data_IF_811914082470
#
_entry.id   IF_811914082470
#
_cell.length_a   1.000
_cell.length_b   1.000
_cell.length_c   1.000
_cell.angle_alpha   90.00
_cell.angle_beta   90.00
_cell.angle_gamma   90.00
#
_symmetry.space_group_name_H-M   'P 1'
#
loop_
_entity.id
_entity.type
_entity.pdbx_description
1 polymer ?
#
# COMPACT_ATOMS: atom_id res chain seq x y z
N UNK A 1 36.41 3.30 -6.52
CA UNK A 1 34.82 2.62 -6.41
C UNK A 1 34.82 1.71 -6.21
N UNK A 2 35.28 0.59 -4.96
CA UNK A 2 35.45 -0.62 -4.86
C UNK A 2 33.63 -0.96 -4.50
N UNK A 3 33.07 -1.38 -5.59
CA UNK A 3 31.76 -1.73 -5.04
C UNK A 3 31.84 -3.25 -4.46
N UNK A 4 31.52 -3.17 -2.92
CA UNK A 4 31.51 -4.75 -2.35
C UNK A 4 30.21 -5.21 -3.29
N UNK A 5 30.51 -6.02 -4.27
CA UNK A 5 29.88 -7.19 -4.71
C UNK A 5 30.45 -7.90 -3.32
N UNK A 6 29.02 -8.61 -2.72
CA UNK A 6 29.22 -9.38 -1.83
C UNK A 6 29.58 -10.79 -2.48
N UNK A 7 31.16 -10.66 -2.10
CA UNK A 7 32.05 -12.22 -1.81
C UNK A 7 31.33 -12.12 -0.58
N UNK A 8 30.26 -13.37 -0.02
CA UNK A 8 30.01 -14.01 1.01
C UNK A 8 31.12 -14.86 1.94
N UNK A 9 31.99 -14.59 2.59
CA UNK A 9 31.84 -15.39 3.57
C UNK A 9 30.70 -15.93 4.06
N UNK A 10 31.16 -17.84 4.26
CA UNK A 10 30.12 -18.47 4.30
C UNK A 10 29.32 -17.78 5.71
N UNK A 11 27.95 -17.02 5.24
CA UNK A 11 26.77 -16.31 6.07
C UNK A 11 25.95 -17.67 7.06
N UNK A 12 26.44 -17.77 8.25
CA UNK A 12 25.30 -18.10 9.12
C UNK A 12 23.99 -17.13 8.89
N UNK A 13 22.92 -18.90 8.73
CA UNK A 13 21.60 -18.09 8.14
C UNK A 13 21.25 -17.18 8.85
N UNK A 14 20.26 -16.26 8.59
CA UNK A 14 19.68 -15.34 9.38
C UNK A 14 18.92 -16.29 10.31
N UNK A 15 18.52 -15.33 11.82
CA UNK A 15 17.51 -16.12 12.43
C UNK A 15 15.87 -15.76 11.62
N UNK A 16 14.95 -17.11 12.30
CA UNK A 16 14.01 -17.06 11.19
C UNK A 16 13.33 -15.80 11.66
N UNK A 17 12.51 -15.21 10.79
CA UNK A 17 11.79 -14.26 11.06
C UNK A 17 10.85 -14.03 12.00
N UNK A 18 10.69 -13.26 13.16
CA UNK A 18 9.68 -13.38 14.07
C UNK A 18 8.13 -13.66 14.16
N UNK A 19 7.85 -13.11 12.54
CA UNK A 19 6.60 -13.43 12.17
C UNK A 19 6.63 -14.09 11.23
N UNK A 20 5.67 -15.29 11.26
CA UNK A 20 5.67 -16.32 9.83
C UNK A 20 5.03 -15.88 8.48
N UNK A 21 5.63 -15.88 7.75
CA UNK A 21 4.80 -15.67 6.71
C UNK A 21 3.81 -16.50 5.97
N UNK A 22 2.68 -15.56 5.60
CA UNK A 22 1.46 -16.15 5.55
C UNK A 22 0.91 -16.10 3.76
N UNK A 23 0.45 -17.14 3.73
CA UNK A 23 -0.13 -16.92 2.37
C UNK A 23 1.40 -16.36 1.16
N UNK A 24 0.37 -15.45 0.33
CA UNK A 24 0.99 -14.76 -0.40
C UNK A 24 2.41 -16.21 -1.65
N UNK A 25 1.78 -17.25 -1.75
CA UNK A 25 3.09 -18.21 -2.91
C UNK A 25 2.21 -17.78 -4.18
N UNK A 26 1.58 -17.14 -4.73
CA UNK A 26 1.21 -16.99 -6.18
C UNK A 26 2.17 -16.13 -6.30
N UNK A 27 1.65 -14.34 -5.97
CA UNK A 27 3.02 -13.54 -5.95
C UNK A 27 4.54 -13.96 -5.33
N UNK A 28 4.88 -14.63 -4.51
CA UNK A 28 6.30 -15.14 -4.28
C UNK A 28 6.76 -15.57 -5.91
N UNK A 29 5.76 -16.57 -6.51
CA UNK A 29 5.83 -17.57 -7.90
C UNK A 29 5.94 -16.19 -8.46
N UNK A 30 5.11 -15.44 -8.88
CA UNK A 30 4.95 -14.55 -9.65
C UNK A 30 6.61 -13.56 -10.07
N UNK A 31 7.20 -13.13 -8.57
CA UNK A 31 8.65 -12.73 -8.38
C UNK A 31 9.34 -13.69 -9.21
N UNK A 32 9.62 -14.97 -8.44
CA UNK A 32 10.79 -16.17 -9.17
C UNK A 32 10.63 -16.25 -10.25
N UNK A 33 9.46 -16.44 -10.88
CA UNK A 33 9.64 -16.27 -12.25
C UNK A 33 9.87 -15.30 -13.19
N UNK A 34 9.36 -14.26 -12.43
CA UNK A 34 9.98 -12.83 -13.05
C UNK A 34 11.83 -12.65 -12.77
N UNK A 35 12.42 -12.99 -12.15
CA UNK A 35 13.37 -12.77 -11.45
C UNK A 35 14.52 -14.25 -12.06
N UNK A 36 13.84 -15.30 -12.58
CA UNK A 36 14.45 -16.02 -12.84
C UNK A 36 14.69 -15.96 -14.68
N UNK A 37 14.19 -14.98 -14.98
CA UNK A 37 14.00 -14.24 -16.51
C UNK A 37 15.00 -13.22 -16.80
N UNK A 38 14.76 -12.81 -17.82
CA UNK A 38 16.14 -11.49 -18.36
C UNK A 38 15.63 -10.21 -17.44
N UNK A 39 16.37 -9.87 -16.77
CA UNK A 39 16.69 -8.59 -16.07
C UNK A 39 16.50 -7.20 -17.35
N UNK A 40 15.31 -6.84 -17.08
CA UNK A 40 15.21 -5.52 -18.11
C UNK A 40 14.41 -4.54 -17.51
N UNK A 41 14.08 -4.31 -16.29
CA UNK A 41 13.39 -2.99 -16.01
C UNK A 41 13.48 -3.33 -14.37
N UNK A 42 13.10 -1.73 -13.43
CA UNK A 42 12.91 -1.57 -12.29
C UNK A 42 11.63 -1.86 -12.14
N UNK A 43 11.44 -2.81 -11.17
CA UNK A 43 9.62 -3.24 -10.46
C UNK A 43 9.27 -2.02 -9.29
N UNK A 44 8.12 -1.77 -9.76
CA UNK A 44 7.86 -0.62 -8.54
C UNK A 44 6.64 -1.54 -8.08
N UNK A 45 6.65 -1.96 -6.69
CA UNK A 45 5.48 -2.96 -6.08
C UNK A 45 5.18 -1.75 -5.30
N UNK A 46 3.58 -1.46 -5.45
CA UNK A 46 2.55 -0.55 -5.19
C UNK A 46 1.58 -1.31 -3.76
N UNK A 47 1.65 -1.23 -3.16
CA UNK A 47 0.07 -1.72 -2.72
C UNK A 47 -0.70 -1.01 -1.00
N UNK A 48 -1.60 -1.51 -0.42
CA UNK A 48 -2.18 -0.88 0.75
C UNK A 48 -1.19 -0.89 1.93
N UNK A 49 -0.59 0.12 2.57
CA UNK A 49 -0.10 0.21 3.96
C UNK A 49 -0.39 -1.42 4.48
N UNK A 50 0.96 -1.70 5.27
CA UNK A 50 0.53 -3.26 5.87
C UNK A 50 -0.05 -4.39 5.53
N UNK A 51 0.17 -4.15 4.15
CA UNK A 51 -0.52 -5.42 3.11
C UNK A 51 0.39 -6.88 3.30
N UNK A 52 1.56 -6.45 3.43
CA UNK A 52 2.75 -7.57 3.74
C UNK A 52 3.85 -7.65 2.58
N UNK A 53 3.68 -6.00 2.01
CA UNK A 53 4.98 -5.91 0.96
C UNK A 53 6.28 -6.37 1.48
N UNK A 54 6.67 -6.04 2.36
CA UNK A 54 8.09 -5.92 3.33
C UNK A 54 8.17 -7.66 3.42
N UNK A 55 7.14 -8.15 4.33
CA UNK A 55 7.08 -9.55 4.69
C UNK A 55 7.72 -10.48 3.16
N UNK A 56 6.27 -10.05 2.20
CA UNK A 56 6.78 -11.08 0.72
C UNK A 56 8.26 -10.58 0.09
N UNK A 57 9.00 -9.47 0.14
CA UNK A 57 10.28 -9.58 -0.40
C UNK A 57 11.12 -10.07 0.68
N UNK A 58 11.35 -9.89 2.07
CA UNK A 58 12.04 -10.45 3.17
C UNK A 58 11.87 -12.04 2.71
N UNK A 59 10.53 -12.70 2.61
CA UNK A 59 10.51 -14.12 1.98
C UNK A 59 11.03 -14.64 0.26
N UNK A 60 10.83 -13.59 -0.47
CA UNK A 60 11.60 -13.66 -1.19
C UNK A 60 13.67 -13.86 -1.39
N UNK A 61 14.00 -13.15 -0.54
CA UNK A 61 15.32 -12.67 -0.57
C UNK A 61 15.69 -13.63 0.07
N UNK A 62 15.60 -14.26 1.28
CA UNK A 62 15.35 -15.35 2.19
C UNK A 62 15.22 -16.73 1.10
N UNK A 63 14.70 -16.88 0.63
CA UNK A 63 14.54 -18.76 -0.69
C UNK A 63 15.34 -18.19 -1.37
N UNK A 64 16.05 -17.17 -2.27
CA UNK A 64 17.10 -16.88 -2.90
C UNK A 64 18.33 -17.11 -2.53
N UNK A 65 18.73 -16.53 -0.96
CA UNK A 65 19.89 -16.52 -0.36
C UNK A 65 19.97 -18.07 0.02
N UNK A 66 18.87 -19.06 0.49
CA UNK A 66 19.03 -20.12 0.86
C UNK A 66 19.34 -21.20 -0.62
N UNK A 67 18.60 -20.68 -1.96
CA UNK A 67 19.12 -21.70 -3.01
C UNK A 67 20.21 -21.29 -3.92
N UNK A 68 21.17 -20.11 -3.66
CA UNK A 68 22.12 -19.56 -4.31
C UNK A 68 21.69 -19.54 -5.90
N UNK A 69 20.75 -19.10 -5.88
CA UNK A 69 20.25 -18.75 -7.42
C UNK A 69 19.97 -17.23 -7.72
N UNK A 70 20.88 -16.97 -8.71
CA UNK A 70 20.99 -16.06 -9.43
C UNK A 70 21.15 -14.53 -8.81
N UNK A 71 21.09 -13.22 -10.39
CA UNK A 71 21.37 -12.14 -10.58
C UNK A 71 21.29 -11.11 -8.88
N UNK A 72 22.02 -10.39 -8.45
CA UNK A 72 22.23 -9.17 -7.18
C UNK A 72 21.10 -8.73 -7.35
N UNK A 73 19.52 -8.86 -6.09
CA UNK A 73 18.85 -8.60 -5.63
C UNK A 73 18.80 -6.95 -5.04
N UNK A 74 18.38 -6.11 -5.81
CA UNK A 74 18.62 -4.35 -4.95
C UNK A 74 16.93 -4.56 -4.35
N UNK A 75 16.79 -4.25 -3.24
CA UNK A 75 15.82 -3.61 -2.88
C UNK A 75 15.95 -2.09 -2.28
N UNK A 76 15.55 -1.07 -2.67
CA UNK A 76 15.90 0.07 -2.68
C UNK A 76 14.57 1.04 -1.45
N UNK A 77 14.71 1.33 -0.17
CA UNK A 77 14.41 2.39 0.46
C UNK A 77 15.03 3.38 0.85
N UNK A 78 14.04 4.83 1.53
CA UNK A 78 14.97 6.21 1.88
C UNK A 78 14.15 6.72 3.14
N UNK A 79 13.63 5.46 4.12
CA UNK A 79 13.04 5.95 5.06
C UNK A 79 14.80 6.37 6.21
N UNK A 80 14.22 7.39 7.36
CA UNK A 80 15.04 7.95 8.05
C UNK A 80 16.47 8.45 7.97
N UNK A 81 17.15 8.23 6.87
CA UNK A 81 18.67 8.56 6.24
C UNK A 81 18.79 9.33 5.85
N UNK A 82 19.27 10.90 5.46
CA UNK A 82 19.35 11.67 4.89
C UNK A 82 20.41 11.19 3.90
N UNK A 83 20.51 10.77 2.90
CA UNK A 83 21.62 9.82 2.24
C UNK A 83 22.38 10.73 1.72
N UNK A 84 23.47 11.34 2.20
CA UNK A 84 23.55 11.99 1.20
C UNK A 84 25.94 11.89 0.86
N UNK A 85 25.59 10.60 1.35
CA UNK A 85 27.16 9.76 0.20
C UNK A 85 26.40 8.29 -0.12
N UNK A 86 27.56 7.80 -1.32
CA UNK A 86 27.11 6.76 -2.12
C UNK A 86 27.12 5.69 -1.21
N UNK A 87 27.87 6.52 -0.39
CA UNK A 87 28.41 5.12 0.94
C UNK A 87 27.26 4.65 1.59
N UNK A 88 25.87 5.82 2.29
CA UNK A 88 25.04 6.18 2.78
C UNK A 88 23.49 4.94 2.07
N UNK A 89 23.96 5.32 0.83
CA UNK A 89 22.68 4.82 -0.21
C UNK A 89 23.05 3.00 0.00
N UNK A 90 24.54 2.35 0.11
CA UNK A 90 24.42 1.07 0.40
C UNK A 90 24.37 0.36 1.63
N UNK A 91 23.65 1.57 2.42
CA UNK A 91 23.15 1.08 3.60
C UNK A 91 22.12 1.39 4.41
N UNK A 92 21.23 2.28 3.33
CA UNK A 92 20.03 2.51 3.66
C UNK A 92 18.92 1.68 2.26
N UNK A 93 19.65 0.87 1.77
CA UNK A 93 19.09 0.20 0.70
C UNK A 93 17.95 -0.97 1.69
N UNK A 94 17.42 -0.62 2.22
CA UNK A 94 16.43 -2.12 3.16
C UNK A 94 15.01 -1.41 3.47
N UNK A 95 13.49 -1.29 2.92
CA UNK A 95 12.13 -0.92 2.85
C UNK A 95 11.13 -0.21 3.16
N UNK A 96 10.62 0.55 1.74
CA UNK A 96 9.97 2.03 1.38
C UNK A 96 10.64 3.21 0.59
N UNK A 97 10.31 3.49 -0.60
CA UNK A 97 10.48 4.79 -1.42
C UNK A 97 10.50 5.93 -1.67
N UNK A 98 9.37 6.02 -1.02
CA UNK A 98 8.57 7.68 -0.85
C UNK A 98 9.56 8.23 -0.29
N UNK A 99 10.55 8.12 0.46
CA UNK A 99 11.26 9.16 1.11
C UNK A 99 12.32 9.98 -0.43
N UNK A 100 12.66 9.22 -1.48
CA UNK A 100 12.93 9.93 -2.40
C UNK A 100 12.15 11.05 -3.03
N UNK A 101 10.63 11.10 -2.55
CA UNK A 101 10.01 12.51 -3.31
C UNK A 101 10.12 13.49 -2.44
N UNK A 102 11.06 13.51 -1.17
CA UNK A 102 11.28 14.73 -0.38
C UNK A 102 12.67 15.51 -0.55
N UNK A 103 13.08 14.75 -2.04
CA UNK A 103 14.35 15.20 -2.45
C UNK A 103 14.08 16.83 -3.17
N UNK A 104 13.74 17.85 -2.48
CA UNK A 104 13.00 18.87 -2.88
C UNK A 104 13.75 19.81 -4.29
N UNK A 105 12.83 20.58 -5.13
CA UNK A 105 13.39 21.79 -5.65
C UNK A 105 13.65 23.27 -4.64
N UNK A 106 14.45 23.87 -4.64
CA UNK A 106 16.00 23.94 -5.40
C UNK A 106 16.86 23.06 -4.22
N UNK A 107 17.04 21.92 -4.47
CA UNK A 107 17.80 20.91 -3.31
C UNK A 107 18.92 20.43 -4.65
N UNK A 108 20.38 21.09 -3.71
CA UNK A 108 21.61 20.42 -4.62
C UNK A 108 21.58 19.24 -4.31
N UNK A 109 21.01 18.17 -4.02
CA UNK A 109 21.09 16.43 -4.31
C UNK A 109 20.35 16.41 -5.92
N UNK A 110 19.57 17.50 -6.25
CA UNK A 110 18.95 17.39 -7.78
C UNK A 110 19.68 15.93 -8.94
N UNK A 111 21.13 16.85 -8.88
CA UNK A 111 21.78 15.82 -9.53
C UNK A 111 22.36 14.41 -8.96
N UNK A 112 22.53 14.06 -7.38
CA UNK A 112 22.41 12.57 -7.24
C UNK A 112 21.04 11.80 -6.88
N UNK A 113 19.96 12.42 -7.16
CA UNK A 113 18.80 11.85 -7.50
C UNK A 113 19.02 11.24 -8.74
N UNK A 114 19.15 12.34 -9.77
CA UNK A 114 19.31 11.53 -10.83
C UNK A 114 20.31 10.70 -11.50
N UNK A 115 21.41 10.74 -10.54
CA UNK A 115 22.66 9.51 -10.67
C UNK A 115 22.45 7.98 -10.02
N UNK A 116 21.49 8.61 -8.97
CA UNK A 116 20.84 7.34 -8.21
C UNK A 116 19.53 6.63 -9.25
N UNK A 117 19.13 7.28 -9.61
CA UNK A 117 18.00 6.97 -11.20
C UNK A 117 18.84 6.13 -11.81
N UNK A 118 19.51 6.59 -12.47
CA UNK A 118 20.01 6.70 -13.62
C UNK A 118 21.12 5.13 -13.57
N UNK A 119 21.88 4.60 -12.05
CA UNK A 119 22.31 3.50 -11.78
C UNK A 119 21.67 2.65 -11.38
N UNK A 120 20.23 2.82 -10.98
CA UNK A 120 19.28 1.69 -11.01
C UNK A 120 19.05 1.45 -12.27
N UNK A 121 18.94 2.39 -13.48
CA UNK A 121 18.38 1.75 -14.55
C UNK A 121 19.34 1.28 -15.32
N UNK A 122 20.66 1.40 -14.89
CA UNK A 122 22.02 0.70 -15.85
C UNK A 122 21.98 -0.30 -14.80
N UNK A 123 21.85 -0.43 -13.85
CA UNK A 123 22.23 -2.01 -13.29
C UNK A 123 21.18 -3.04 -13.68
N UNK A 124 20.27 -2.79 -14.00
CA UNK A 124 18.22 -3.55 -14.08
C UNK A 124 18.51 -3.65 -15.98
N UNK A 125 18.04 -2.42 -16.41
CA UNK A 125 18.13 -2.34 -18.27
C UNK A 125 19.47 -2.55 -18.81
N UNK A 126 20.36 -1.68 -18.28
CA UNK A 126 21.49 -1.50 -19.37
C UNK A 126 22.36 -2.83 -19.09
N UNK A 127 22.91 -3.06 -18.13
CA UNK A 127 23.96 -4.19 -18.09
C UNK A 127 23.24 -5.28 -17.71
N UNK A 128 21.85 -5.32 -17.46
CA UNK A 128 21.20 -6.68 -16.71
C UNK A 128 22.11 -7.29 -15.75
N UNK A 129 22.50 -6.91 -14.60
CA UNK A 129 23.29 -7.21 -13.80
C UNK A 129 22.56 -7.38 -12.38
N UNK A 130 21.21 -6.83 -11.78
CA UNK A 130 20.55 -6.90 -10.93
C UNK A 130 18.82 -7.06 -11.28
N UNK A 131 18.22 -7.48 -10.67
CA UNK A 131 16.48 -7.21 -10.29
C UNK A 131 16.54 -5.89 -9.14
N UNK A 132 16.22 -5.16 -9.68
CA UNK A 132 15.72 -4.00 -9.00
C UNK A 132 13.99 -3.61 -8.30
N UNK A 133 14.05 -4.04 -7.05
CA UNK A 133 12.65 -3.50 -6.53
C UNK A 133 12.22 -2.03 -5.58
N UNK A 134 11.42 -1.56 -6.03
CA UNK A 134 10.88 -0.23 -5.55
C UNK A 134 9.56 -0.36 -4.66
N UNK A 135 9.69 -0.89 -3.16
CA UNK A 135 8.65 -1.07 -2.55
C UNK A 135 7.95 -0.12 -1.98
N UNK A 136 6.96 0.30 -1.73
CA UNK A 136 5.93 1.45 -1.07
C UNK A 136 4.34 1.46 -1.34
N UNK A 137 4.01 2.22 -0.32
CA UNK A 137 2.77 2.35 0.35
C UNK A 137 1.79 3.66 -0.33
N UNK A 138 2.57 4.50 -0.94
CA UNK A 138 2.37 5.97 -1.83
C UNK A 138 2.26 5.58 -2.96
N UNK A 139 0.74 5.65 -3.49
CA UNK A 139 0.50 5.56 -4.95
C UNK A 139 1.06 6.51 -6.29
N UNK A 140 1.80 7.56 -5.87
CA UNK A 140 2.11 8.60 -6.57
C UNK A 140 3.58 8.61 -6.49
N UNK A 141 3.77 7.59 -6.41
CA UNK A 141 5.43 7.50 -6.13
C UNK A 141 6.02 7.21 -7.92
N UNK A 142 4.54 6.16 -8.84
CA UNK A 142 5.20 5.90 -10.35
C UNK A 142 4.87 6.94 -11.25
N UNK A 143 3.95 8.04 -10.57
CA UNK A 143 3.48 9.51 -11.49
C UNK A 143 5.18 10.50 -10.83
N UNK A 144 5.33 10.15 -10.12
CA UNK A 144 6.57 11.01 -9.03
C UNK A 144 7.75 10.37 -10.03
N UNK A 145 8.11 9.20 -10.37
CA UNK A 145 9.41 8.65 -11.21
C UNK A 145 8.82 9.08 -12.90
N UNK A 146 7.97 8.99 -13.11
CA UNK A 146 7.64 10.18 -14.54
C UNK A 146 8.21 11.34 -14.59
N UNK A 147 7.62 11.80 -13.41
CA UNK A 147 7.68 13.96 -13.68
C UNK A 147 9.47 13.49 -12.85
N UNK A 148 10.09 12.95 -12.95
CA UNK A 148 11.95 13.20 -12.72
C UNK A 148 12.42 12.87 -13.88
N UNK A 149 11.68 12.11 -14.90
CA UNK A 149 12.15 12.28 -15.92
C UNK A 149 12.37 10.50 -16.41
N UNK A 150 11.86 9.24 -15.47
CA UNK A 150 12.01 7.68 -15.77
C UNK A 150 10.59 7.33 -16.56
N UNK A 151 10.95 7.18 -17.75
CA UNK A 151 9.88 7.18 -19.23
C UNK A 151 9.25 5.95 -18.59
N UNK A 152 7.90 5.37 -19.03
CA UNK A 152 7.59 3.99 -18.65
C UNK A 152 7.90 2.80 -19.46
N UNK A 153 9.25 3.03 -20.30
CA UNK A 153 10.24 1.61 -20.73
C UNK A 153 11.32 1.65 -19.92
N UNK A 154 11.54 2.18 -18.65
CA UNK A 154 12.11 2.23 -18.05
C UNK A 154 11.89 1.13 -16.19
N UNK A 155 10.46 0.98 -15.73
CA UNK A 155 10.07 0.66 -15.38
C UNK A 155 8.56 0.48 -15.31
N UNK A 156 8.01 -1.03 -14.22
CA UNK A 156 6.72 -1.66 -14.30
C UNK A 156 6.17 -1.14 -12.98
N UNK A 157 4.57 -0.83 -13.12
CA UNK A 157 4.36 -1.01 -11.84
C UNK A 157 3.46 -2.34 -11.66
N UNK A 158 4.13 -2.90 -10.35
CA UNK A 158 2.88 -3.87 -10.03
C UNK A 158 2.20 -3.67 -8.72
N UNK A 159 0.63 -4.19 -8.46
CA UNK A 159 0.16 -4.19 -7.50
C UNK A 159 -0.24 -4.99 -6.66
N UNK A 160 0.30 -4.80 -4.91
CA UNK A 160 0.07 -6.10 -4.10
C UNK A 160 -1.41 -5.60 -3.42
N UNK A 161 -2.22 -6.33 -3.44
CA UNK A 161 -3.37 -6.35 -2.96
C UNK A 161 -3.08 -6.60 -1.85
N UNK A 162 -4.34 -6.43 -0.92
CA UNK A 162 -4.98 -7.45 0.61
C UNK A 162 -5.28 -8.88 0.16
N UNK A 163 -5.31 -9.56 1.28
CA UNK A 163 -5.99 -11.00 0.82
C UNK A 163 -7.64 -10.67 0.85
N UNK A 164 -8.02 -12.21 -0.39
CA UNK A 164 -9.12 -12.11 -0.45
C UNK A 164 -9.95 -12.15 1.09
N UNK A 165 -11.17 -12.41 1.23
CA UNK A 165 -12.13 -12.77 2.39
C UNK A 165 -11.45 -13.59 2.94
N UNK A 166 -12.16 -14.72 1.58
CA UNK A 166 -11.51 -16.94 2.42
C UNK A 166 -9.67 -16.48 3.12
N UNK A 167 -9.08 -15.47 2.63
CA UNK A 167 -7.91 -16.03 2.47
C UNK A 167 -7.57 -15.15 4.16
N UNK A 168 -8.68 -13.87 4.61
CA UNK A 168 -8.41 -12.88 5.35
C UNK A 168 -9.23 -13.80 6.51
N UNK A 169 -9.89 -14.88 6.55
CA UNK A 169 -11.12 -15.66 7.56
C UNK A 169 -9.63 -16.63 7.94
N UNK A 170 -9.29 -17.62 7.13
CA UNK A 170 -8.20 -18.12 7.17
C UNK A 170 -6.69 -17.65 7.79
N UNK A 171 -6.36 -16.54 7.37
CA UNK A 171 -5.28 -15.68 8.21
C UNK A 171 -5.88 -15.68 9.63
N UNK A 172 -7.12 -15.36 10.18
CA UNK A 172 -6.97 -15.32 11.32
C UNK A 172 -7.90 -16.32 12.38
N UNK A 173 -8.16 -17.13 11.41
CA UNK A 173 -8.56 -18.18 12.49
C UNK A 173 -8.43 -19.88 12.05
N UNK A 174 -7.45 -19.80 10.80
CA UNK A 174 -6.53 -21.04 10.79
C UNK A 174 -5.82 -21.53 11.44
N UNK A 175 -6.05 -22.89 11.61
CA UNK A 175 -5.21 -23.94 12.57
C UNK A 175 -3.52 -23.65 12.17
N UNK A 176 -2.56 -23.17 13.30
CA UNK A 176 -1.30 -23.24 12.88
C UNK A 176 -0.78 -21.83 12.09
N UNK A 177 -1.02 -21.03 11.80
CA UNK A 177 -1.04 -19.75 11.52
C UNK A 177 -0.22 -18.94 12.28
N UNK A 178 1.08 -19.42 12.67
CA UNK A 178 1.51 -18.58 13.35
C UNK A 178 1.75 -16.80 13.29
N UNK A 179 1.18 -16.25 12.82
CA UNK A 179 0.99 -14.79 11.99
C UNK A 179 -0.67 -13.84 12.47
N UNK A 180 -1.57 -15.49 12.69
CA UNK A 180 -2.86 -14.60 13.00
C UNK A 180 -3.20 -14.75 14.26
N UNK A 181 -4.30 -14.92 14.39
CA UNK A 181 -4.69 -14.74 15.83
C UNK A 181 -3.89 -15.45 17.04
N UNK A 182 -3.55 -16.64 16.65
CA UNK A 182 -2.71 -18.02 17.88
C UNK A 182 -1.25 -17.26 17.91
N UNK A 183 -0.90 -16.17 16.82
CA UNK A 183 0.46 -15.62 17.03
C UNK A 183 0.52 -14.45 17.71
N UNK A 184 -0.40 -13.80 17.71
CA UNK A 184 -0.80 -12.35 18.66
C UNK A 184 -1.00 -12.69 19.68
N UNK A 185 -1.74 -13.81 20.45
CA UNK A 185 -2.80 -13.83 21.38
C UNK A 185 -2.02 -15.03 21.88
N UNK A 186 -1.37 -14.53 23.39
CA UNK A 186 -0.47 -15.97 24.12
C UNK A 186 -1.88 -15.82 25.15
N UNK A 187 -0.94 -17.39 25.83
CA UNK A 187 -2.22 -17.64 27.01
C UNK A 187 -3.09 -16.92 28.00
N UNK A 188 -3.40 -15.63 28.06
CA UNK A 188 -4.10 -14.39 28.92
C UNK A 188 -5.44 -14.25 28.06
N UNK A 189 -5.62 -14.89 27.01
CA UNK A 189 -6.67 -15.02 26.02
C UNK A 189 -7.96 -15.60 26.95
N UNK A 190 -9.14 -15.57 26.44
CA UNK A 190 -9.73 -16.83 27.24
C UNK A 190 -10.27 -17.62 25.83
N UNK A 191 -9.65 -18.04 25.17
CA UNK A 191 -9.22 -18.50 23.67
C UNK A 191 -9.88 -19.40 22.88
N UNK A 192 -11.09 -20.14 23.76
CA UNK A 192 -12.53 -20.51 22.54
C UNK A 192 -13.82 -19.34 22.88
N UNK A 193 -13.92 -19.18 23.66
CA UNK A 193 -15.45 -18.31 23.67
C UNK A 193 -14.82 -16.57 22.54
N UNK A 194 -13.68 -16.03 23.15
CA UNK A 194 -13.41 -14.96 22.88
C UNK A 194 -13.13 -15.43 20.76
N UNK A 195 -12.94 -16.42 20.54
CA UNK A 195 -12.65 -16.95 19.09
C UNK A 195 -14.43 -17.26 18.75
N UNK A 196 -14.93 -17.58 19.16
CA UNK A 196 -16.42 -18.22 19.00
C UNK A 196 -16.89 -16.82 18.98
N UNK A 197 -16.81 -15.67 19.60
CA UNK A 197 -17.09 -14.13 19.84
C UNK A 197 -16.99 -13.66 18.50
N UNK A 198 -15.55 -13.80 17.86
CA UNK A 198 -14.87 -13.29 16.79
C UNK A 198 -15.22 -13.63 15.65
N UNK A 199 -15.63 -15.20 15.26
CA UNK A 199 -16.10 -15.57 14.53
C UNK A 199 -17.89 -15.28 13.74
N UNK A 200 -18.54 -14.90 14.72
CA UNK A 200 -19.46 -14.23 14.95
C UNK A 200 -19.72 -12.92 14.79
N UNK A 201 -18.89 -12.26 14.85
CA UNK A 201 -18.38 -10.86 14.55
C UNK A 201 -17.67 -11.11 13.00
N UNK A 202 -17.30 -11.67 12.10
CA UNK A 202 -16.48 -11.98 11.25
C UNK A 202 -17.06 -10.97 10.22
N UNK A 203 -18.07 -10.98 9.58
CA UNK A 203 -18.58 -9.64 8.80
C UNK A 203 -17.86 -8.49 8.81
N UNK A 204 -18.48 -8.19 10.05
CA UNK A 204 -18.63 -6.73 10.30
C UNK A 204 -16.55 -6.54 11.11
N UNK A 205 -15.65 -7.53 11.39
CA UNK A 205 -14.51 -7.39 10.90
C UNK A 205 -13.55 -7.49 9.49
N UNK A 206 -14.26 -7.80 8.86
CA UNK A 206 -14.03 -8.01 7.45
C UNK A 206 -14.37 -6.71 6.43
N UNK A 207 -15.78 -6.34 7.02
CA UNK A 207 -16.12 -5.06 6.54
C UNK A 207 -15.27 -3.47 6.80
N UNK A 208 -14.63 -3.75 8.16
CA UNK A 208 -13.44 -2.39 8.70
C UNK A 208 -12.36 -3.00 7.95
N UNK A 209 -11.61 -4.22 8.56
CA UNK A 209 -10.28 -4.43 8.04
C UNK A 209 -10.11 -5.11 6.76
N UNK A 210 -11.32 -5.45 6.25
CA UNK A 210 -10.92 -6.02 5.20
C UNK A 210 -9.93 -7.36 5.19
N UNK A 211 -9.22 -7.93 3.81
CA UNK A 211 -8.14 -8.76 4.05
C UNK A 211 -6.85 -8.40 3.92
N UNK A 212 -6.51 -7.04 4.72
CA UNK A 212 -5.21 -6.32 5.26
C UNK A 212 -4.60 -6.84 6.49
N UNK A 213 -4.14 -7.41 6.40
CA UNK A 213 -2.92 -8.47 7.32
C UNK A 213 -2.82 -7.30 8.55
N UNK A 214 -2.03 -6.45 8.44
CA UNK A 214 -1.94 -4.96 9.56
C UNK A 214 -3.59 -4.47 10.18
N UNK A 215 -4.02 -4.39 9.45
CA UNK A 215 -5.73 -3.99 10.70
C UNK A 215 -6.34 -5.42 11.09
N UNK A 216 -5.92 -6.21 10.81
CA UNK A 216 -6.69 -7.74 10.97
C UNK A 216 -5.58 -7.53 12.41
N UNK A 217 -4.27 -7.50 12.63
CA UNK A 217 -3.56 -8.09 13.37
C UNK A 217 -3.65 -6.73 14.69
N UNK A 218 -3.76 -5.61 14.34
CA UNK A 218 -4.16 -4.65 14.97
C UNK A 218 -5.77 -4.59 15.74
N UNK A 219 -6.62 -5.12 14.67
CA UNK A 219 -8.03 -5.93 15.59
C UNK A 219 -8.03 -6.78 16.46
N UNK A 220 -7.12 -7.65 16.78
CA UNK A 220 -6.65 -8.97 17.18
C UNK A 220 -6.33 -8.40 18.38
N UNK A 221 -4.63 -7.30 18.33
CA UNK A 221 -4.32 -7.14 19.82
C UNK A 221 -4.78 -5.87 20.12
N UNK A 222 -6.02 -4.88 19.63
CA UNK A 222 -6.88 -4.13 20.45
C UNK A 222 -7.86 -5.06 21.07
N UNK A 223 -8.37 -6.08 20.78
CA UNK A 223 -9.57 -6.82 20.66
C UNK A 223 -8.79 -7.97 22.23
N UNK A 224 -7.40 -7.76 21.79
CA UNK A 224 -6.86 -8.64 23.30
C UNK A 224 -6.61 -7.74 24.30
N UNK A 225 -6.24 -6.66 24.39
CA UNK A 225 -5.92 -5.68 25.38
C UNK A 225 -7.11 -5.29 26.47
N UNK A 226 -8.90 -5.08 25.14
CA UNK A 226 -9.87 -5.02 25.78
C UNK A 226 -10.34 -5.98 26.24
N UNK A 227 -9.99 -7.27 26.44
CA UNK A 227 -10.34 -8.59 27.18
C UNK A 227 -11.77 -9.04 26.35
N UNK A 228 -11.28 -9.14 24.71
CA UNK A 228 -12.46 -9.88 24.11
C UNK A 228 -13.53 -8.48 23.37
N UNK A 229 -13.60 -7.31 23.93
CA UNK A 229 -14.22 -6.69 23.20
C UNK A 229 -14.21 -6.26 22.18
N UNK A 230 -14.33 -7.05 21.06
CA UNK A 230 -14.37 -6.69 19.25
C UNK A 230 -14.34 -5.47 18.81
N UNK A 231 -16.21 -4.71 19.63
CA UNK A 231 -16.96 -3.26 19.50
C UNK A 231 -15.96 -2.28 19.45
N UNK A 232 -15.03 -2.28 20.34
CA UNK A 232 -14.11 -1.58 20.64
C UNK A 232 -13.42 -1.69 20.24
N UNK A 233 -12.74 -2.67 19.83
CA UNK A 233 -11.41 -2.92 19.09
C UNK A 233 -11.36 -2.51 17.65
N UNK A 234 -12.57 -3.03 17.54
CA UNK A 234 -12.78 -2.01 15.55
C UNK A 234 -13.14 -0.88 15.32
N UNK A 235 -13.44 -0.16 16.51
CA UNK A 235 -13.72 0.99 17.27
C UNK A 235 -12.34 1.90 16.72
N UNK A 236 -11.26 0.98 18.10
CA UNK A 236 -9.93 1.47 17.35
C UNK A 236 -9.12 1.79 16.23
N UNK A 237 -9.20 0.66 15.10
CA UNK A 237 -8.58 0.34 14.27
C UNK A 237 -9.32 1.53 13.13
N UNK A 238 -10.65 1.68 12.94
CA UNK A 238 -11.33 2.49 12.21
C UNK A 238 -11.09 3.70 12.52
N UNK A 239 -10.80 4.43 14.03
CA UNK A 239 -10.43 5.84 14.19
C UNK A 239 -9.74 6.76 13.66
N UNK A 240 -8.67 6.19 13.09
CA UNK A 240 -7.53 7.04 12.12
C UNK A 240 -7.82 7.14 10.90
N UNK A 241 -8.43 6.11 10.10
CA UNK A 241 -9.03 6.25 8.94
C UNK A 241 -10.37 7.24 8.98
N UNK A 242 -10.85 7.30 10.13
CA UNK A 242 -12.00 8.41 10.26
C UNK A 242 -11.21 9.37 9.99
N UNK A 243 -10.81 9.64 10.93
CA UNK A 243 -9.91 11.44 10.74
C UNK A 243 -9.07 11.61 9.62
N UNK A 244 -8.37 10.26 8.76
CA UNK A 244 -8.14 10.81 7.44
C UNK A 244 -9.06 10.99 6.80
N UNK A 245 -10.11 10.38 6.50
CA UNK A 245 -11.30 10.31 5.33
C UNK A 245 -11.82 12.14 5.84
N UNK A 246 -12.20 12.39 7.35
CA UNK A 246 -12.19 13.88 7.65
C UNK A 246 -11.99 14.82 7.66
N UNK A 247 -10.29 14.99 7.30
CA UNK A 247 -9.19 15.57 6.65
C UNK A 247 -9.37 15.91 5.49
N UNK A 248 -9.78 14.65 4.54
CA UNK A 248 -9.80 15.48 3.24
C UNK A 248 -10.77 16.28 2.82
N UNK A 249 -12.04 16.68 3.41
CA UNK A 249 -12.79 17.97 3.75
C UNK A 249 -12.10 19.02 3.92
N UNK A 250 -10.93 19.21 4.45
CA UNK A 250 -10.04 20.62 5.03
C UNK A 250 -8.53 21.03 4.16
N UNK A 251 -8.44 20.46 2.85
CA UNK A 251 -7.35 20.66 2.44
C UNK A 251 -6.78 21.32 2.54
N UNK A 252 -7.09 23.22 3.36
CA UNK A 252 -5.74 24.03 3.61
C UNK A 252 -5.54 23.74 5.01
N UNK A 253 -5.93 22.51 5.64
CA UNK A 253 -4.76 22.12 6.61
C UNK A 253 -3.72 21.00 6.22
N UNK A 254 -3.36 20.70 5.10
CA UNK A 254 -2.61 19.79 4.99
C UNK A 254 -0.95 20.72 4.71
N UNK A 255 -0.12 20.23 4.69
CA UNK A 255 1.73 20.76 4.17
C UNK A 255 1.64 20.43 2.83
N UNK A 256 2.02 21.74 2.51
CA UNK A 256 2.72 21.71 0.91
C UNK A 256 3.37 20.39 0.66
N UNK A 257 3.08 19.59 0.06
CA UNK A 257 4.05 18.36 -0.64
C UNK A 257 4.73 18.68 -2.34
N UNK A 258 6.01 18.50 -2.06
CA UNK A 258 6.62 19.69 -3.41
C UNK A 258 6.37 21.04 -3.21
N UNK A 259 6.35 21.70 -2.63
CA UNK A 259 6.08 22.76 -2.77
C UNK A 259 4.30 23.44 -3.37
N UNK A 260 3.51 22.34 -3.40
CA UNK A 260 1.87 22.82 -4.04
C UNK A 260 1.02 22.99 -3.18
N UNK A 261 0.39 22.78 -3.41
CA UNK A 261 -1.06 23.24 -2.12
C UNK A 261 -2.21 22.25 -2.62
N UNK A 262 -2.74 21.37 -2.05
CA UNK A 262 -4.08 20.76 -2.89
C UNK A 262 -4.68 21.51 -3.46
N UNK A 263 -5.29 20.57 -4.67
CA UNK A 263 -6.01 21.28 -5.67
C UNK A 263 -7.53 21.37 -5.36
N UNK A 264 -8.03 20.12 -4.97
CA UNK A 264 -9.20 19.55 -4.49
C UNK A 264 -9.94 20.69 -3.94
N UNK A 265 -11.46 21.26 -3.73
CA UNK A 265 -12.28 21.26 -2.37
C UNK A 265 -13.41 20.15 -1.89
N UNK A 266 -13.79 20.90 -1.24
CA UNK A 266 -14.69 19.68 -0.28
C UNK A 266 -15.55 19.27 -0.67
N UNK A 267 -16.62 20.00 -2.06
CA UNK A 267 -17.42 19.63 -3.01
C UNK A 267 -16.44 18.19 -3.71
N UNK A 268 -15.61 18.59 -4.43
CA UNK A 268 -14.62 17.56 -4.69
C UNK A 268 -14.25 15.91 -4.13
N UNK A 269 -14.07 16.36 -2.97
CA UNK A 269 -13.59 15.43 -2.41
C UNK A 269 -14.93 14.22 -1.88
N UNK A 270 -16.63 15.29 -1.54
CA UNK A 270 -17.78 14.37 -1.10
C UNK A 270 -17.89 13.67 -2.62
N UNK A 271 -17.59 14.10 -3.46
CA UNK A 271 -18.21 13.39 -4.64
C UNK A 271 -17.04 12.05 -5.06
N UNK A 272 -16.11 12.07 -4.87
CA UNK A 272 -15.26 11.07 -5.23
C UNK A 272 -15.18 10.06 -3.66
N UNK A 273 -15.75 10.32 -2.66
CA UNK A 273 -16.19 9.66 -2.16
C UNK A 273 -17.55 8.86 -2.35
N UNK A 274 -17.99 9.92 -2.70
CA UNK A 274 -19.94 9.19 -3.04
C UNK A 274 -19.51 8.27 -4.32
N UNK A 275 -18.78 8.41 -5.28
CA UNK A 275 -18.19 7.28 -6.41
C UNK A 275 -17.74 6.16 -5.91
N UNK A 276 -17.16 6.15 -5.07
CA UNK A 276 -15.99 5.22 -4.48
C UNK A 276 -17.24 4.27 -4.14
N UNK A 277 -17.59 5.01 -2.81
CA UNK A 277 -18.87 4.20 -1.91
C UNK A 277 -19.74 3.38 -2.66
N UNK A 278 -20.27 4.07 -3.79
CA UNK A 278 -21.70 3.65 -4.97
C UNK A 278 -21.03 2.25 -5.74
N UNK A 279 -19.45 2.43 -6.13
CA UNK A 279 -19.36 1.71 -6.96
C UNK A 279 -19.12 0.28 -6.68
N UNK A 280 -19.07 -0.99 -7.52
CA UNK A 280 -18.51 -1.96 -7.40
C UNK A 280 -17.42 -2.56 -6.90
N UNK A 281 -16.88 -2.43 -5.77
CA UNK A 281 -16.25 -3.09 -5.30
C UNK A 281 -15.30 -2.34 -4.77
N UNK A 282 -15.80 -0.73 -4.67
CA UNK A 282 -15.20 -0.04 -4.44
C UNK A 282 -14.14 0.73 -5.16
N UNK A 283 -14.01 0.29 -6.53
CA UNK A 283 -13.15 0.55 -7.71
C UNK A 283 -14.11 1.20 -8.55
N UNK A 284 -13.58 2.64 -8.95
CA UNK A 284 -14.11 3.10 -10.20
C UNK A 284 -12.82 3.46 -11.21
N UNK A 285 -12.93 3.52 -12.40
CA UNK A 285 -11.91 3.87 -13.61
C UNK A 285 -11.73 5.18 -13.41
N UNK A 286 -10.24 5.87 -13.65
CA UNK A 286 -9.63 6.88 -13.46
C UNK A 286 -10.13 8.24 -14.40
N UNK A 287 -10.83 7.47 -15.99
CA UNK A 287 -11.71 8.83 -16.33
C UNK A 287 -13.02 8.82 -15.89
N UNK A 288 -13.52 8.08 -15.26
CA UNK A 288 -14.54 8.68 -14.44
C UNK A 288 -15.06 9.56 -12.99
N UNK A 289 -13.76 9.41 -12.55
CA UNK A 289 -13.27 10.09 -11.69
C UNK A 289 -12.88 11.72 -11.89
N UNK A 290 -12.13 11.64 -12.94
CA UNK A 290 -11.70 12.73 -13.85
C UNK A 290 -12.84 13.61 -14.05
N UNK A 291 -13.65 12.94 -14.98
CA UNK A 291 -15.29 13.37 -15.24
C UNK A 291 -15.71 14.06 -14.42
N UNK A 292 -15.95 13.34 -13.19
CA UNK A 292 -17.39 13.64 -11.99
C UNK A 292 -16.12 15.05 -11.39
N UNK A 293 -15.20 15.31 -11.38
CA UNK A 293 -14.02 16.59 -11.06
C UNK A 293 -14.06 17.75 -12.04
N UNK A 294 -14.47 17.47 -13.11
CA UNK A 294 -14.47 18.31 -13.81
C UNK A 294 -13.42 18.64 -14.47
N UNK A 295 -13.04 20.65 -14.80
CA UNK A 295 -12.19 21.31 -15.42
C UNK A 295 -10.95 21.05 -14.28
N UNK A 296 -10.06 20.24 -14.53
CA UNK A 296 -8.64 20.04 -14.38
C UNK A 296 -8.77 18.51 -13.36
N UNK A 297 -9.57 17.87 -13.73
CA UNK A 297 -9.51 16.11 -13.13
C UNK A 297 -8.79 15.47 -12.64
N UNK A 298 -7.74 15.45 -14.15
CA UNK A 298 -6.64 14.86 -14.03
C UNK A 298 -5.60 15.44 -12.36
N UNK A 299 -5.19 16.84 -12.77
CA UNK A 299 -4.73 17.08 -11.56
C UNK A 299 -5.24 17.26 -10.34
N UNK A 300 -6.28 17.57 -10.39
CA UNK A 300 -7.19 17.35 -8.95
C UNK A 300 -7.17 16.29 -8.44
N UNK A 301 -7.54 15.18 -9.34
CA UNK A 301 -6.87 13.13 -8.68
C UNK A 301 -6.13 13.24 -8.85
N UNK A 302 -4.39 13.56 -9.25
CA UNK A 302 -3.10 12.79 -8.76
C UNK A 302 -3.04 14.18 -7.62
N UNK A 303 -3.53 14.98 -7.30
CA UNK A 303 -3.32 15.76 -6.19
C UNK A 303 -3.90 14.95 -4.91
N UNK A 304 -4.95 14.60 -5.06
CA UNK A 304 -5.53 13.81 -3.88
C UNK A 304 -4.68 11.97 -3.57
N UNK A 305 -4.10 11.96 -4.99
CA UNK A 305 -3.18 10.76 -4.75
C UNK A 305 -2.28 10.81 -4.02
N UNK A 306 -1.35 12.09 -4.54
CA UNK A 306 -0.23 12.91 -3.88
C UNK A 306 -0.48 12.89 -2.31
N UNK A 307 -1.25 13.13 -2.13
CA UNK A 307 -1.51 13.71 -0.47
C UNK A 307 -2.25 12.08 0.02
N UNK A 308 -2.38 10.78 -0.40
CA UNK A 308 -2.54 9.57 0.10
C UNK A 308 -3.80 9.18 0.21
N UNK A 309 -4.95 10.14 -0.34
CA UNK A 309 -6.31 10.13 0.05
C UNK A 309 -6.81 9.40 -0.70
N UNK A 310 -5.89 9.18 -1.86
CA UNK A 310 -6.43 7.88 -2.99
C UNK A 310 -5.88 7.08 -3.64
N UNK A 311 -5.81 5.95 -3.96
CA UNK A 311 -4.91 4.64 -4.45
C UNK A 311 -5.19 5.26 -6.13
N UNK A 312 -4.09 4.57 -6.96
CA UNK A 312 -4.44 4.59 -8.34
C UNK A 312 -3.27 3.29 -8.41
N UNK A 313 -4.69 1.75 -9.18
CA UNK A 313 -4.58 0.54 -9.05
C UNK A 313 -4.71 0.18 -10.63
N UNK A 314 -3.39 0.37 -11.40
CA UNK A 314 -3.29 -0.50 -12.74
C UNK A 314 -3.92 -1.74 -12.25
N UNK A 315 -3.99 -2.54 -13.79
CA UNK A 315 -4.41 -3.74 -13.72
C UNK A 315 -2.84 -4.71 -13.34
N UNK A 316 -2.72 -5.54 -12.54
CA UNK A 316 -2.00 -6.27 -11.68
C UNK A 316 -2.42 -7.88 -11.53
N UNK A 317 -1.40 -8.98 -11.86
CA UNK A 317 -2.01 -9.99 -11.60
C UNK A 317 -1.84 -10.12 -10.01
N UNK A 318 -1.07 -9.59 -9.09
CA UNK A 318 -1.03 -9.64 -7.79
C UNK A 318 -1.79 -8.94 -6.82
N UNK A 319 -2.72 -8.09 -7.51
CA UNK A 319 -3.52 -7.53 -7.18
C UNK A 319 -5.47 -7.95 -7.11
N UNK A 320 -5.20 -9.26 -6.55
CA UNK A 320 -6.32 -10.37 -6.17
C UNK A 320 -7.30 -10.35 -5.35
N UNK A 321 -7.20 -9.14 -4.31
CA UNK A 321 -8.25 -8.04 -4.32
C UNK A 321 -9.63 -7.81 -4.59
N UNK A 322 -9.34 -7.63 -6.03
CA UNK A 322 -9.58 -7.13 -7.22
C UNK A 322 -10.04 -8.00 -7.97
N UNK A 323 -11.27 -7.68 -8.55
CA UNK A 323 -12.02 -8.35 -9.24
C UNK A 323 -11.34 -8.21 -10.84
N UNK A 324 -11.05 -8.95 -12.28
CA UNK A 324 -10.37 -8.13 -13.14
C UNK A 324 -11.48 -7.15 -13.51
N UNK A 325 -12.96 -7.49 -13.51
CA UNK A 325 -13.76 -6.55 -14.13
C UNK A 325 -13.43 -5.40 -13.94
N UNK A 326 -13.37 -5.14 -12.65
CA UNK A 326 -13.51 -3.57 -12.33
C UNK A 326 -12.50 -2.58 -13.35
N UNK A 327 -11.26 -3.37 -14.06
CA UNK A 327 -10.41 -2.94 -14.79
C UNK A 327 -10.58 -2.22 -16.27
N UNK A 328 -12.34 -2.39 -16.23
CA UNK A 328 -13.07 -2.41 -17.45
C UNK A 328 -13.12 -3.58 -18.49
N UNK A 329 -13.51 -3.65 -19.80
CA UNK A 329 -14.17 -4.66 -20.21
C UNK A 329 -13.37 -4.85 -21.50
N UNK A 330 -12.62 -5.94 -22.09
CA UNK A 330 -12.16 -6.41 -23.22
C UNK A 330 -10.27 -5.81 -23.12
N UNK A 331 -9.64 -5.81 -24.26
CA UNK A 331 -8.72 -5.62 -24.12
C UNK A 331 -7.77 -4.50 -24.06
N UNK A 332 -8.33 -3.27 -23.65
CA UNK A 332 -7.91 -2.20 -23.00
C UNK A 332 -8.47 -2.27 -21.45
N UNK A 333 -7.79 -2.83 -20.79
CA UNK A 333 -7.44 -2.86 -19.26
C UNK A 333 -7.25 -1.70 -18.63
N UNK A 334 -7.79 -1.19 -17.84
CA UNK A 334 -7.21 0.31 -17.27
C UNK A 334 -7.16 0.94 -15.83
N UNK A 335 -6.44 2.00 -15.32
CA UNK A 335 -6.43 2.08 -14.17
C UNK A 335 -7.50 2.43 -13.46
N UNK A 336 -7.66 1.84 -12.01
CA UNK A 336 -8.96 2.33 -11.10
C UNK A 336 -8.00 2.97 -9.94
N UNK A 337 -9.50 3.95 -9.35
CA UNK A 337 -9.20 4.78 -8.50
C UNK A 337 -9.84 4.24 -7.33
N UNK A 338 -9.07 3.69 -6.51
CA UNK A 338 -9.43 3.38 -4.58
C UNK A 338 -9.68 3.94 -3.26
N UNK A 339 -10.18 3.79 -2.31
CA UNK A 339 -9.59 4.44 -1.37
C UNK A 339 -8.36 3.42 -0.79
N UNK A 340 -7.47 4.15 -0.21
CA UNK A 340 -5.61 3.43 0.39
C UNK A 340 -6.28 2.07 1.25
N UNK A 341 -7.22 1.78 2.21
CA UNK A 341 -7.26 1.03 2.73
C UNK A 341 -9.28 0.55 2.84
N UNK A 342 -9.37 -0.86 3.25
CA UNK A 342 -10.69 -1.19 3.31
C UNK A 342 -11.52 -0.10 4.68
N UNK A 343 -10.35 0.21 5.54
CA UNK A 343 -10.87 0.76 6.76
C UNK A 343 -11.42 2.21 6.23
N UNK A 344 -10.80 2.59 5.20
CA UNK A 344 -11.02 3.37 4.74
C UNK A 344 -12.49 4.16 3.96
N UNK A 345 -13.18 2.92 3.29
CA UNK A 345 -14.24 2.72 2.75
C UNK A 345 -15.31 2.62 3.66
N UNK A 346 -15.36 1.73 4.73
CA UNK A 346 -16.31 1.88 5.60
C UNK A 346 -16.07 3.69 6.51
N UNK A 347 -15.14 3.90 7.06
CA UNK A 347 -15.51 5.22 7.21
C UNK A 347 -15.97 6.66 6.37
N UNK A 348 -15.81 6.38 4.81
CA UNK A 348 -16.54 7.10 4.10
C UNK A 348 -17.98 6.57 4.34
N UNK A 349 -18.51 5.75 3.95
CA UNK A 349 -19.31 5.50 4.11
C UNK A 349 -20.33 6.31 5.49
N UNK A 350 -19.98 5.75 6.55
CA UNK A 350 -20.16 6.75 8.39
C UNK A 350 -20.53 8.12 7.54
N UNK A 351 -18.76 8.46 7.52
CA UNK A 351 -19.09 9.93 6.93
C UNK A 351 -19.94 10.41 6.28
N UNK A 352 -20.50 10.07 4.64
CA UNK A 352 -21.25 10.66 4.21
C UNK A 352 -22.80 10.50 4.73
N UNK A 353 -23.16 9.54 5.31
CA UNK A 353 -24.54 8.75 5.81
C UNK A 353 -24.55 10.45 7.05
N UNK A 354 -24.12 10.76 8.24
CA UNK A 354 -23.65 11.74 8.77
C UNK A 354 -23.81 13.26 8.03
N UNK A 355 -23.45 13.12 7.01
CA UNK A 355 -23.75 14.61 6.31
C UNK A 355 -25.06 14.28 5.17
N UNK A 356 -25.39 13.89 5.54
CA UNK A 356 -27.14 13.66 4.80
C UNK A 356 -27.82 13.53 5.84
N UNK A 357 -27.47 13.09 6.87
CA UNK A 357 -28.55 13.40 8.73
C UNK A 357 -28.46 15.19 8.90
N UNK A 358 -27.04 15.67 8.55
CA UNK A 358 -27.35 17.03 8.96
C UNK A 358 -27.94 18.10 7.92
N UNK A 359 -28.16 17.48 6.31
CA UNK A 359 -28.67 18.34 5.47
C UNK A 359 -30.24 17.65 5.52
N UNK A 360 -30.61 16.73 5.71
CA UNK A 360 -31.70 16.86 5.96
C UNK A 360 -32.48 17.46 7.43
N UNK A 361 -31.95 17.68 8.64
CA UNK A 361 -31.83 18.27 9.36
C UNK A 361 -32.19 19.94 9.26
N UNK A 362 -31.28 20.36 8.41
CA UNK A 362 -31.05 21.91 7.77
C UNK A 362 -32.22 22.09 7.23
N UNK A 363 -32.73 21.47 5.98
CA UNK A 363 -33.93 21.34 5.43
C UNK A 363 -35.32 21.17 6.08
N UNK A 364 -35.41 20.96 7.25
CA UNK A 364 -36.57 20.73 8.14
C UNK A 364 -37.04 21.55 9.41
N UNK A 365 -35.58 22.44 9.43
CA UNK A 365 -35.78 23.62 10.20
C UNK A 365 -34.87 24.99 9.89
N UNK A 366 -35.35 26.06 9.06
CA UNK A 366 -34.03 26.47 8.40
C UNK A 366 -33.69 27.39 8.92
N UNK A 367 -34.36 27.93 10.28
CA UNK A 367 -33.76 28.78 11.52
C UNK A 367 -32.51 27.97 12.34
N UNK A 368 -31.52 26.73 12.17
CA UNK A 368 -30.56 26.72 12.81
C UNK A 368 -29.42 26.52 11.75
#
# INVERSE_FOLDING_TARGET
MIVQAGLFAPKVAPPPPQDPFYNRVTELDYFKAKFSGEVGFVTVLVGPRNCGKSRLLEELLRQYEQQNIGPLFLKVDARFTPVRSPDEVSKALVNESNDLMDWKEPDPLQPELKRLLAFLIGISKQKRQAHVILATSDYFLANWLTQVGMTRDKFRVEVLGDLTEEEAEKFMYGDGVAGGWRGIVNDSFNTKEDLANAKDQWSEIYQRCGGNIGLLKQCVAEARDLKGNWGSALQAVVTGPLEEVMQGFKPSVYIQKGGEDPLWTKGQWRKVLECITAAPQHAVLVSEIEEELGEGGEDILLSMVKYNLLALRPPSTLALDLPQEVYGSGKKKTTVVTLPLPAHVWAAEVVLEELKDKEKAKESDPQL
#
